data_IF_577178078185
#
_entry.id   IF_577178078185
#
_cell.length_a   1.000
_cell.length_b   1.000
_cell.length_c   1.000
_cell.angle_alpha   90.00
_cell.angle_beta   90.00
_cell.angle_gamma   90.00
#
_symmetry.space_group_name_H-M   'P 1'
#
loop_
_entity.id
_entity.type
_entity.pdbx_description
1 polymer ?
#
# COMPACT_ATOMS: atom_id res chain seq x y z
N UNK A 1 -13.67 -0.83 -19.47
CA UNK A 1 -13.66 0.19 -19.80
C UNK A 1 -14.78 1.37 -20.15
N UNK A 2 -15.18 0.43 -21.86
CA UNK A 2 -16.80 1.00 -22.60
C UNK A 2 -17.72 0.83 -21.81
N UNK A 3 -18.25 -0.21 -20.96
CA UNK A 3 -19.19 0.17 -19.88
C UNK A 3 -19.04 1.16 -19.07
N UNK A 4 -18.00 1.48 -18.14
CA UNK A 4 -18.04 2.79 -17.18
C UNK A 4 -18.21 4.10 -18.08
N UNK A 5 -18.13 4.22 -19.35
CA UNK A 5 -18.65 5.21 -19.97
C UNK A 5 -20.05 5.82 -20.05
N UNK A 6 -20.70 4.56 -19.96
CA UNK A 6 -22.36 4.48 -19.97
C UNK A 6 -22.91 5.56 -18.79
N UNK A 7 -22.15 5.25 -17.04
CA UNK A 7 -22.99 5.62 -16.41
C UNK A 7 -23.13 6.74 -16.32
N UNK A 8 -24.15 7.01 -15.68
CA UNK A 8 -24.50 8.71 -14.90
C UNK A 8 -23.34 10.05 -14.43
N UNK A 9 -22.97 9.06 -13.61
CA UNK A 9 -22.12 9.50 -12.44
C UNK A 9 -22.92 10.13 -11.07
N UNK A 10 -24.17 9.17 -10.54
CA UNK A 10 -24.83 9.20 -9.38
C UNK A 10 -24.47 8.49 -8.42
N UNK A 11 -24.06 7.33 -8.69
CA UNK A 11 -23.81 6.31 -7.72
C UNK A 11 -22.50 5.97 -7.80
N UNK A 12 -22.13 5.69 -8.85
CA UNK A 12 -20.51 5.44 -9.14
C UNK A 12 -20.08 6.27 -9.91
N UNK A 13 -19.17 6.99 -9.53
CA UNK A 13 -18.36 7.94 -10.32
C UNK A 13 -17.58 7.00 -11.63
N UNK A 14 -17.62 7.64 -13.04
CA UNK A 14 -16.36 6.87 -13.90
C UNK A 14 -15.36 6.91 -13.62
N UNK A 15 -15.12 7.80 -13.19
CA UNK A 15 -13.14 7.46 -13.21
C UNK A 15 -12.87 6.23 -12.13
N UNK A 16 -13.68 6.65 -10.86
CA UNK A 16 -13.95 5.17 -10.06
C UNK A 16 -14.11 3.94 -10.64
N UNK A 17 -14.89 3.66 -11.62
CA UNK A 17 -15.32 2.56 -12.60
C UNK A 17 -14.07 2.22 -13.32
N UNK A 18 -13.36 2.97 -14.10
CA UNK A 18 -12.49 3.07 -14.72
C UNK A 18 -11.34 2.37 -14.07
N UNK A 19 -10.85 3.39 -13.10
CA UNK A 19 -9.62 2.56 -11.60
C UNK A 19 -10.32 1.33 -11.38
N UNK A 20 -10.82 0.93 -11.09
CA UNK A 20 -11.10 -0.45 -10.63
C UNK A 20 -11.12 -1.14 -11.81
N UNK A 21 -11.51 -1.20 -13.10
CA UNK A 21 -11.30 -1.83 -14.07
C UNK A 21 -9.94 -2.11 -14.58
N UNK A 22 -9.26 -0.93 -14.80
CA UNK A 22 -7.64 -1.30 -15.04
C UNK A 22 -6.97 -1.82 -14.06
N UNK A 23 -7.22 -1.43 -13.29
CA UNK A 23 -5.71 -1.96 -12.12
C UNK A 23 -6.64 -3.56 -11.76
N UNK A 24 -7.43 -3.80 -11.77
CA UNK A 24 -7.76 -5.29 -11.87
C UNK A 24 -7.73 -6.13 -13.02
N UNK A 25 -7.76 -5.29 -14.11
CA UNK A 25 -7.70 -6.22 -15.22
C UNK A 25 -5.97 -6.29 -15.40
N UNK A 26 -5.28 -5.12 -15.39
CA UNK A 26 -3.76 -4.99 -15.40
C UNK A 26 -3.20 -6.42 -14.46
N UNK A 27 -3.58 -6.74 -13.22
CA UNK A 27 -3.30 -7.21 -12.14
C UNK A 27 -3.61 -8.73 -12.49
N UNK A 28 -4.74 -8.92 -13.09
CA UNK A 28 -5.45 -10.41 -13.21
C UNK A 28 -4.55 -10.82 -14.38
N UNK A 29 -4.04 -10.35 -15.58
CA UNK A 29 -3.80 -10.61 -17.08
C UNK A 29 -2.31 -10.32 -17.15
N UNK A 30 -1.17 -9.90 -16.02
CA UNK A 30 0.26 -9.42 -15.68
C UNK A 30 0.58 -8.52 -16.44
N UNK A 31 -0.25 -7.44 -17.81
CA UNK A 31 -0.16 -6.91 -18.19
C UNK A 31 -0.58 -5.38 -17.57
N UNK A 32 0.24 -4.96 -18.21
CA UNK A 32 0.29 -3.23 -17.92
C UNK A 32 -0.03 -2.89 -18.58
N UNK A 33 0.10 -3.21 -19.92
CA UNK A 33 -1.05 -2.24 -21.11
C UNK A 33 -2.17 -1.79 -20.88
N UNK A 34 -2.76 -3.01 -19.79
CA UNK A 34 -4.19 -2.38 -19.89
C UNK A 34 -5.04 -1.23 -19.03
N UNK A 35 -3.44 -0.23 -18.00
CA UNK A 35 -3.62 0.76 -17.57
C UNK A 35 -3.62 1.87 -18.89
N UNK A 36 -3.27 1.64 -20.15
CA UNK A 36 -3.34 2.59 -20.76
C UNK A 36 -5.05 2.91 -21.94
N UNK A 37 -5.85 1.46 -21.34
CA UNK A 37 -7.19 1.59 -22.06
C UNK A 37 -8.04 2.47 -21.70
N UNK A 38 -7.70 3.33 -20.37
CA UNK A 38 -8.54 4.25 -20.27
C UNK A 38 -7.64 6.03 -20.72
N UNK A 39 -8.80 6.44 -21.13
CA UNK A 39 -8.23 8.02 -21.91
C UNK A 39 -7.52 9.26 -20.43
N UNK A 40 -8.26 8.64 -19.52
CA UNK A 40 -7.85 9.74 -18.69
C UNK A 40 -6.07 9.68 -18.51
N UNK A 41 -5.35 10.67 -18.49
CA UNK A 41 -3.51 10.44 -17.68
C UNK A 41 -3.54 10.21 -16.64
N UNK A 42 -4.67 10.85 -15.56
CA UNK A 42 -3.83 10.69 -14.17
C UNK A 42 -4.20 9.52 -13.64
N UNK A 43 -5.59 8.44 -13.79
CA UNK A 43 -5.76 7.06 -13.94
C UNK A 43 -4.69 6.15 -14.62
N UNK A 44 -4.21 6.47 -15.57
CA UNK A 44 -2.87 5.96 -16.32
C UNK A 44 -2.27 5.67 -15.43
N UNK A 45 -1.33 6.82 -14.94
CA UNK A 45 -0.32 6.97 -14.28
C UNK A 45 -0.43 6.14 -12.90
N UNK A 46 -1.49 6.65 -12.05
CA UNK A 46 -2.15 5.16 -11.12
C UNK A 46 -2.09 4.53 -11.13
N UNK A 47 -2.79 3.86 -12.10
CA UNK A 47 -2.86 2.35 -13.03
C UNK A 47 -1.60 1.38 -12.53
N UNK A 48 -0.55 2.64 -12.94
CA UNK A 48 1.36 1.93 -13.48
C UNK A 48 1.67 1.62 -12.75
N UNK A 49 1.94 2.88 -11.60
CA UNK A 49 2.47 2.95 -9.73
C UNK A 49 2.32 2.03 -9.21
N UNK A 50 0.62 1.77 -8.77
CA UNK A 50 -0.01 0.63 -8.47
C UNK A 50 -0.04 -1.00 -8.71
N UNK A 51 0.41 -1.06 -10.19
CA UNK A 51 0.60 -2.21 -10.75
C UNK A 51 2.06 -3.09 -10.30
N UNK A 52 2.86 -2.19 -10.03
CA UNK A 52 4.26 -2.65 -9.55
C UNK A 52 4.11 -3.32 -7.78
N UNK A 53 3.10 -2.48 -7.49
CA UNK A 53 3.17 -2.45 -5.93
C UNK A 53 2.50 -4.13 -5.58
N UNK A 54 0.62 -4.22 -6.61
CA UNK A 54 0.97 -5.17 -6.42
C UNK A 54 0.70 -6.25 -6.96
N UNK A 55 1.71 -6.43 -8.17
CA UNK A 55 2.19 -7.23 -9.09
C UNK A 55 3.54 -7.59 -8.33
N UNK A 56 4.51 -6.72 -7.69
CA UNK A 56 5.60 -7.53 -6.79
C UNK A 56 4.43 -8.57 -5.66
N UNK A 57 3.50 -7.82 -4.62
CA UNK A 57 3.00 -8.83 -4.13
C UNK A 57 2.50 -10.35 -4.40
N UNK A 58 1.71 -10.23 -5.79
CA UNK A 58 1.25 -11.42 -6.46
C UNK A 58 1.91 -12.73 -6.66
N UNK A 59 3.33 -11.74 -7.16
CA UNK A 59 4.22 -12.97 -8.07
C UNK A 59 5.50 -13.25 -6.94
N UNK A 60 5.29 -12.70 -5.29
CA UNK A 60 6.59 -12.95 -4.21
C UNK A 60 7.49 -12.47 -4.73
N UNK A 61 7.89 -11.19 -5.32
CA UNK A 61 9.10 -10.79 -6.78
C UNK A 61 9.34 -9.68 -6.05
N UNK A 62 10.01 -8.71 -5.22
CA UNK A 62 10.32 -7.38 -5.05
C UNK A 62 11.55 -6.99 -5.88
N UNK A 63 11.86 -7.41 -7.34
CA UNK A 63 12.79 -6.98 -8.29
C UNK A 63 11.52 -6.28 -8.91
N UNK A 64 10.28 -6.95 -8.73
CA UNK A 64 9.29 -6.13 -10.05
C UNK A 64 9.29 -4.59 -9.46
N UNK A 65 9.62 -4.20 -8.06
CA UNK A 65 9.34 -2.81 -7.74
C UNK A 65 10.76 -1.83 -8.71
N UNK A 66 12.03 -2.24 -8.81
CA UNK A 66 12.97 -1.71 -9.80
C UNK A 66 12.59 -1.55 -11.34
N UNK A 67 11.02 -2.21 -11.93
CA UNK A 67 10.62 -1.52 -13.33
C UNK A 67 9.85 -0.56 -13.06
N UNK A 68 9.40 0.43 -11.86
CA UNK A 68 8.86 1.42 -11.89
C UNK A 68 9.20 2.40 -11.99
N UNK A 69 8.98 3.56 -12.68
CA UNK A 69 9.68 5.02 -13.44
C UNK A 69 9.71 5.74 -12.54
N UNK A 70 9.26 6.14 -11.06
CA UNK A 70 10.09 7.07 -10.56
C UNK A 70 10.73 6.36 -9.42
N UNK A 71 11.19 7.22 -8.70
CA UNK A 71 12.35 6.37 -7.54
C UNK A 71 11.31 6.61 -6.60
N UNK A 72 10.37 7.48 -5.66
CA UNK A 72 9.31 7.25 -4.88
C UNK A 72 8.57 6.11 -4.92
N UNK A 73 8.43 5.71 -6.28
CA UNK A 73 7.06 4.91 -6.34
C UNK A 73 8.00 3.56 -6.58
N UNK A 74 9.53 3.30 -6.81
CA UNK A 74 10.07 2.39 -6.47
C UNK A 74 9.99 1.70 -4.89
N UNK A 75 10.34 2.82 -4.36
CA UNK A 75 11.20 2.68 -3.05
C UNK A 75 9.45 2.49 -2.14
N UNK A 76 8.51 3.57 -2.39
CA UNK A 76 7.09 2.64 -2.41
C UNK A 76 6.54 1.43 -2.54
N UNK A 77 7.14 0.90 -3.58
CA UNK A 77 6.15 -0.33 -3.56
C UNK A 77 7.20 -1.69 -3.19
N UNK A 78 9.05 -1.53 -3.12
CA UNK A 78 10.09 -2.27 -2.40
C UNK A 78 9.18 -2.14 -0.47
N UNK A 79 8.83 -0.88 -0.08
CA UNK A 79 8.76 -0.76 1.25
C UNK A 79 7.36 -1.42 2.03
N UNK A 80 6.35 -1.09 0.70
CA UNK A 80 5.37 -2.16 0.88
C UNK A 80 5.20 -3.58 1.07
N UNK A 81 6.00 -3.84 -0.08
CA UNK A 81 6.02 -5.83 -0.17
C UNK A 81 7.49 -5.83 0.84
N UNK A 82 7.75 -5.27 1.62
CA UNK A 82 9.10 -5.75 2.75
C UNK A 82 8.22 -5.98 4.03
N UNK A 83 6.76 -4.71 4.51
CA UNK A 83 6.31 -4.67 4.75
C UNK A 83 4.99 -5.60 5.57
N UNK A 84 4.52 -5.98 4.12
CA UNK A 84 3.16 -7.14 4.02
C UNK A 84 3.74 -8.19 4.19
N UNK A 85 4.90 -8.57 3.61
CA UNK A 85 5.42 -9.81 3.13
C UNK A 85 6.49 -10.04 4.97
N UNK A 86 7.26 -9.10 5.35
CA UNK A 86 8.15 -9.69 6.80
C UNK A 86 7.88 -9.25 7.85
N UNK A 87 7.81 -7.33 8.13
CA UNK A 87 7.16 -6.92 9.42
C UNK A 87 5.66 -7.95 9.99
N UNK A 88 4.62 -7.98 9.19
CA UNK A 88 3.55 -8.66 8.94
C UNK A 88 4.07 -10.28 10.16
N UNK A 89 4.67 -10.39 8.98
CA UNK A 89 5.15 -11.86 10.22
C UNK A 89 6.22 -12.22 11.18
N UNK A 90 6.89 -10.92 11.24
CA UNK A 90 7.85 -10.99 12.60
C UNK A 90 7.63 -9.54 12.92
N UNK A 91 7.06 -9.13 13.51
CA UNK A 91 6.93 -7.24 13.84
C UNK A 91 8.43 -7.27 14.83
N UNK A 92 8.55 -8.23 15.77
CA UNK A 92 9.37 -7.98 16.94
C UNK A 92 10.92 -8.05 16.15
N UNK A 93 11.63 -8.45 15.67
CA UNK A 93 12.27 -9.18 14.80
C UNK A 93 12.93 -8.02 13.75
N UNK A 94 11.69 -7.90 12.62
CA UNK A 94 11.76 -7.14 11.69
C UNK A 94 12.81 -5.97 11.59
N UNK A 95 14.03 -5.83 10.77
CA UNK A 95 15.15 -4.58 10.69
C UNK A 95 14.06 -3.38 9.93
N UNK A 96 14.12 -2.40 10.68
CA UNK A 96 13.34 -1.35 9.99
C UNK A 96 14.78 -0.71 8.99
N UNK A 97 15.97 -1.01 9.39
CA UNK A 97 17.03 -0.26 8.42
C UNK A 97 16.56 -0.72 6.94
N UNK A 98 16.13 -2.09 7.10
CA UNK A 98 16.06 -2.49 5.33
C UNK A 98 14.96 -1.69 4.68
N UNK A 99 14.13 -0.87 5.06
CA UNK A 99 12.89 0.06 4.32
C UNK A 99 13.93 1.15 3.53
N UNK A 100 13.41 1.70 2.57
CA UNK A 100 13.74 2.90 2.29
C UNK A 100 12.86 4.01 2.23
N UNK A 101 14.22 5.19 2.35
CA UNK A 101 13.47 6.04 3.39
C UNK A 101 13.68 6.71 4.95
N UNK A 102 14.30 7.72 5.15
CA UNK A 102 14.58 8.06 6.19
C UNK A 102 13.18 7.91 7.55
N UNK A 103 12.27 8.38 6.33
CA UNK A 103 11.31 8.56 7.70
C UNK A 103 10.68 6.98 7.46
N UNK A 104 10.70 6.75 6.84
CA UNK A 104 9.86 4.95 6.68
C UNK A 104 10.41 4.80 7.66
N UNK A 105 11.91 3.96 7.89
CA UNK A 105 12.45 3.71 9.11
C UNK A 105 12.45 4.70 10.33
N UNK A 106 12.02 5.65 10.44
CA UNK A 106 11.70 6.38 11.92
C UNK A 106 10.29 5.97 12.12
N UNK A 107 9.66 5.94 11.63
CA UNK A 107 8.31 5.32 11.32
C UNK A 107 8.28 4.19 11.80
N UNK A 108 8.64 3.33 11.13
CA UNK A 108 8.92 1.71 11.42
C UNK A 108 9.17 1.62 12.84
N UNK A 109 10.39 2.15 13.27
CA UNK A 109 10.57 2.07 14.69
C UNK A 109 9.57 2.39 15.81
N UNK A 110 9.40 3.68 15.41
CA UNK A 110 7.36 3.93 16.36
C UNK A 110 7.42 3.19 16.43
N UNK A 111 6.22 2.64 15.50
CA UNK A 111 5.57 1.53 15.90
C UNK A 111 5.95 0.18 16.29
N UNK A 112 7.68 -0.73 15.93
CA UNK A 112 7.63 -1.38 16.90
C UNK A 112 7.71 -1.07 18.33
N UNK A 113 8.46 0.41 18.71
CA UNK A 113 8.48 0.32 20.29
C UNK A 113 7.10 0.36 20.49
N UNK A 114 6.29 0.93 20.01
CA UNK A 114 4.73 1.02 20.26
C UNK A 114 4.24 -0.77 20.45
N UNK A 115 4.44 -1.71 19.95
CA UNK A 115 4.36 -2.94 19.94
C UNK A 115 5.14 -3.60 21.08
N UNK A 116 5.82 -2.87 21.53
CA UNK A 116 6.44 -3.60 23.06
C UNK A 116 5.83 -3.60 23.98
N UNK A 117 4.92 -2.14 24.14
CA UNK A 117 4.51 -2.14 24.94
C UNK A 117 3.12 -2.84 25.88
N UNK A 118 3.43 -3.45 27.07
CA UNK A 118 2.34 -4.16 27.31
C UNK A 118 1.26 -3.95 27.10
N UNK A 119 0.15 -4.66 26.32
CA UNK A 119 -1.14 -4.01 26.38
C UNK A 119 -2.41 -3.99 27.95
N UNK A 120 -2.88 -2.66 27.61
CA UNK A 120 -3.73 -3.11 29.33
C UNK A 120 -3.86 -4.78 29.80
N UNK A 121 -3.13 -5.29 30.62
CA UNK A 121 -3.55 -6.24 31.33
C UNK A 121 -4.74 -6.26 32.06
N UNK A 122 -5.86 -7.43 31.08
CA UNK A 122 -7.01 -8.06 31.74
C UNK A 122 -7.67 -8.12 30.72
N UNK A 123 -8.54 -8.76 30.21
CA UNK A 123 -9.45 -9.64 29.87
C UNK A 123 -10.66 -8.78 28.37
N UNK A 124 -10.04 -8.14 27.83
CA UNK A 124 -10.92 -8.03 26.33
C UNK A 124 -9.31 -7.88 25.29
N UNK A 125 -10.37 -8.69 23.91
CA UNK A 125 -9.48 -8.62 22.87
C UNK A 125 -9.03 -7.99 22.54
N UNK A 126 -7.48 -7.60 22.37
CA UNK A 126 -7.02 -6.46 21.42
C UNK A 126 -7.81 -4.95 21.79
N UNK A 127 -8.11 -3.75 22.20
CA UNK A 127 -8.65 -2.58 22.27
C UNK A 127 -7.93 -1.97 21.39
N UNK A 128 -9.10 -2.04 20.03
CA UNK A 128 -8.15 -1.03 18.60
C UNK A 128 -8.03 0.46 18.83
N UNK A 129 -8.56 0.98 20.15
CA UNK A 129 -8.05 2.31 20.71
C UNK A 129 -7.03 2.79 21.20
N UNK A 130 -5.86 1.66 21.45
CA UNK A 130 -4.31 1.77 21.26
C UNK A 130 -3.61 2.30 20.27
N UNK A 131 -4.25 2.44 18.98
CA UNK A 131 -3.79 2.39 17.71
C UNK A 131 -3.53 4.03 17.37
N UNK A 132 -4.47 4.89 17.88
CA UNK A 132 -4.81 6.04 17.33
C UNK A 132 -3.38 7.25 18.07
N UNK A 133 -3.12 7.22 19.13
CA UNK A 133 -2.73 8.58 19.65
C UNK A 133 -1.21 8.64 18.73
N UNK A 134 -0.67 7.70 18.42
CA UNK A 134 0.42 7.73 18.16
C UNK A 134 0.70 7.79 16.59
N UNK A 135 -0.30 7.81 15.53
CA UNK A 135 -0.81 7.08 14.27
C UNK A 135 -0.43 8.80 13.72
N UNK A 136 -0.85 10.23 14.46
CA UNK A 136 -0.50 11.43 13.91
C UNK A 136 0.96 11.51 13.79
N UNK A 137 1.98 10.99 14.77
CA UNK A 137 3.05 11.22 14.70
C UNK A 137 4.14 10.72 13.49
N UNK A 138 2.93 9.54 12.80
CA UNK A 138 3.89 9.17 11.71
C UNK A 138 3.83 10.15 10.23
N UNK A 139 5.08 9.91 9.62
CA UNK A 139 5.70 11.26 8.32
C UNK A 139 5.06 10.56 7.41
N UNK A 140 5.32 9.31 7.10
CA UNK A 140 4.73 8.35 5.62
C UNK A 140 3.47 8.20 5.74
N UNK A 141 2.64 8.15 4.55
CA UNK A 141 1.74 7.37 4.08
C UNK A 141 1.31 6.00 4.55
N UNK A 142 2.59 5.59 3.96
CA UNK A 142 2.52 4.06 3.93
C UNK A 142 2.65 3.22 6.00
N UNK A 143 2.72 4.08 6.69
CA UNK A 143 2.90 4.18 7.56
C UNK A 143 1.59 4.24 8.51
N UNK A 144 1.30 5.49 8.18
CA UNK A 144 -0.62 6.34 8.77
C UNK A 144 -1.31 5.20 8.23
N UNK A 145 -1.36 4.42 7.11
CA UNK A 145 -2.30 3.79 6.60
C UNK A 145 -2.25 2.51 7.08
N UNK A 146 -1.12 1.92 7.44
CA UNK A 146 -0.92 0.37 8.49
C UNK A 146 -1.71 0.85 9.62
N UNK A 147 -1.22 1.97 10.49
CA UNK A 147 -1.68 2.18 11.59
C UNK A 147 -3.12 2.17 11.75
N UNK A 148 -3.90 2.82 10.67
CA UNK A 148 -5.46 3.39 10.83
C UNK A 148 -5.85 1.94 9.74
N UNK A 149 -5.37 1.00 8.85
CA UNK A 149 -6.16 0.43 8.79
C UNK A 149 -5.58 -1.25 9.08
N UNK A 150 -4.56 -1.21 9.38
CA UNK A 150 -4.00 -2.52 9.48
C UNK A 150 -3.45 -2.99 7.87
N UNK A 151 -2.76 -3.96 7.74
CA UNK A 151 -2.28 -4.91 6.35
C UNK A 151 -2.76 -6.33 6.43
#
# INVERSE_FOLDING_TARGET
>A
ISHCQKLDNELVPRDDCERNVIASKSIKNDDISACLETKNQELQAQCQDNYYIQFSQKKDDIGICEQASAKEIKDLCYNTYLINKNFSADKDNFDCSTLRGIDEQADCNIIKEQLKQPGPTQGFPINPSLGMSYCPDLKTDLFTAYCLFGF
#
